data_IF_426532211646
#
_entry.id   IF_426532211646
#
_cell.length_a   1.000
_cell.length_b   1.000
_cell.length_c   1.000
_cell.angle_alpha   90.00
_cell.angle_beta   90.00
_cell.angle_gamma   90.00
#
_symmetry.space_group_name_H-M   'P 1'
#
loop_
_entity.id
_entity.type
_entity.pdbx_description
1 polymer ?
#
# COMPACT_ATOMS: atom_id res chain seq x y z
N UNK A 1 6.52 -3.97 -1.13
CA UNK A 1 6.41 -4.80 0.17
C UNK A 1 5.62 -3.92 0.67
N UNK A 2 4.53 -4.92 1.45
CA UNK A 2 3.20 -4.39 2.27
C UNK A 2 2.66 -5.14 2.99
N UNK A 3 1.98 -4.75 3.74
CA UNK A 3 1.36 -5.83 4.77
C UNK A 3 -0.13 -6.96 4.19
N UNK A 4 0.02 -8.11 4.46
CA UNK A 4 -0.84 -8.94 4.15
C UNK A 4 -0.92 -9.48 5.27
N UNK A 5 -2.59 -10.02 5.47
CA UNK A 5 -3.13 -10.79 6.82
C UNK A 5 -3.68 -11.85 6.40
N UNK A 6 -3.72 -12.86 7.11
CA UNK A 6 -4.84 -14.60 7.15
C UNK A 6 -4.88 -15.06 8.02
N UNK A 7 -5.86 -15.16 7.98
CA UNK A 7 -7.07 -15.83 9.06
C UNK A 7 -7.36 -17.40 8.51
N UNK A 8 -7.17 -18.69 9.68
CA UNK A 8 -7.27 -19.37 9.27
C UNK A 8 -8.73 -20.20 9.28
N UNK A 9 -9.44 -21.15 8.68
CA UNK A 9 -10.20 -21.73 8.79
C UNK A 9 -10.85 -22.84 10.13
N UNK A 10 -11.73 -23.32 10.18
CA UNK A 10 -12.31 -24.25 11.06
C UNK A 10 -11.96 -25.65 10.87
N UNK A 11 -12.74 -25.83 9.33
CA UNK A 11 -12.60 -26.95 8.59
C UNK A 11 -12.03 -28.51 9.73
N UNK A 12 -10.52 -28.30 9.95
CA UNK A 12 -10.10 -29.55 10.82
C UNK A 12 -10.82 -29.73 11.62
N UNK A 13 -10.76 -28.82 12.63
CA UNK A 13 -11.85 -28.81 14.10
C UNK A 13 -12.92 -29.29 13.85
N UNK A 14 -13.79 -29.18 12.67
CA UNK A 14 -14.86 -29.40 12.36
C UNK A 14 -14.99 -31.25 11.14
N UNK A 15 -13.48 -31.52 11.49
CA UNK A 15 -13.45 -32.69 10.30
C UNK A 15 -14.29 -32.89 9.05
N UNK A 16 -14.30 -30.89 8.75
CA UNK A 16 -14.17 -30.80 6.95
C UNK A 16 -13.21 -31.28 6.34
N UNK A 17 -11.86 -31.82 6.73
CA UNK A 17 -11.12 -31.72 6.09
C UNK A 17 -10.87 -33.51 5.75
N UNK A 18 -9.88 -33.93 4.52
CA UNK A 18 -9.61 -34.78 4.21
C UNK A 18 -8.50 -35.40 5.71
N UNK A 19 -8.60 -36.49 5.74
CA UNK A 19 -7.29 -37.00 6.79
C UNK A 19 -6.02 -36.25 6.74
N UNK A 20 -5.70 -36.33 7.62
CA UNK A 20 -4.26 -35.70 8.35
C UNK A 20 -3.03 -36.73 7.42
N UNK A 21 -2.69 -36.81 6.48
CA UNK A 21 -1.27 -37.62 6.16
C UNK A 21 -0.71 -37.72 7.35
N UNK A 22 -0.27 -37.36 8.40
CA UNK A 22 0.54 -37.11 9.84
C UNK A 22 -0.24 -36.81 10.90
N UNK A 23 -1.21 -37.63 11.52
CA UNK A 23 -2.27 -37.34 12.04
C UNK A 23 -1.43 -37.15 13.78
N UNK A 24 -0.64 -38.21 14.02
CA UNK A 24 -0.05 -38.12 15.58
C UNK A 24 1.17 -36.71 15.54
N UNK A 25 1.60 -35.92 14.54
CA UNK A 25 2.37 -35.02 14.73
C UNK A 25 1.12 -34.13 14.32
N UNK A 26 0.51 -33.81 13.68
CA UNK A 26 0.03 -32.71 13.61
C UNK A 26 -1.06 -32.15 14.46
N UNK A 27 -0.72 -30.79 14.96
CA UNK A 27 -1.02 -29.52 15.95
C UNK A 27 -1.23 -28.79 15.35
N UNK A 28 -1.66 -27.73 16.45
CA UNK A 28 -2.50 -26.29 16.10
C UNK A 28 -0.89 -25.57 16.67
N UNK A 29 -0.07 -24.90 16.32
CA UNK A 29 0.52 -23.87 16.94
C UNK A 29 -0.07 -22.64 17.45
N UNK A 30 1.13 -21.99 18.13
CA UNK A 30 0.40 -20.49 18.80
C UNK A 30 0.13 -19.72 18.41
N UNK A 31 0.85 -19.56 16.79
CA UNK A 31 -0.19 -18.73 16.35
C UNK A 31 -1.58 -19.12 15.57
N UNK A 32 -1.99 -20.30 15.90
CA UNK A 32 -3.62 -20.73 15.39
C UNK A 32 -3.02 -21.29 13.77
N UNK A 33 -2.00 -21.84 13.80
CA UNK A 33 -1.94 -22.87 12.31
C UNK A 33 -1.69 -24.07 12.59
N UNK A 34 -2.13 -24.99 11.75
CA UNK A 34 -1.90 -26.33 11.54
C UNK A 34 0.03 -26.42 11.22
N UNK A 35 0.70 -27.21 12.01
CA UNK A 35 1.95 -27.42 12.14
C UNK A 35 2.40 -28.84 12.01
N UNK A 36 3.16 -29.45 11.98
CA UNK A 36 3.98 -30.86 12.01
C UNK A 36 5.05 -30.93 12.98
N UNK A 37 5.77 -31.82 13.90
CA UNK A 37 6.04 -31.97 14.99
C UNK A 37 7.13 -32.83 14.22
N UNK A 38 8.66 -32.71 14.41
CA UNK A 38 9.49 -33.32 13.66
C UNK A 38 8.99 -34.69 14.23
N UNK A 39 9.41 -35.70 13.31
CA UNK A 39 9.49 -37.06 13.77
C UNK A 39 11.22 -37.24 14.02
N UNK A 40 11.71 -38.31 14.63
CA UNK A 40 12.95 -38.99 14.14
C UNK A 40 13.08 -39.89 13.70
N UNK A 41 13.98 -40.16 12.48
CA UNK A 41 14.33 -40.88 11.16
C UNK A 41 13.38 -40.51 9.84
N UNK A 42 12.83 -39.27 10.09
CA UNK A 42 11.46 -38.83 9.00
C UNK A 42 12.71 -37.82 8.26
N UNK A 43 12.32 -38.03 6.64
CA UNK A 43 12.54 -37.43 5.89
C UNK A 43 11.67 -36.14 5.90
N UNK A 44 12.04 -35.28 6.85
CA UNK A 44 11.49 -34.07 7.48
C UNK A 44 11.18 -32.89 6.32
N UNK A 45 11.52 -32.45 5.01
CA UNK A 45 11.60 -32.10 3.97
C UNK A 45 10.37 -32.53 3.06
N UNK A 46 10.68 -33.73 2.53
CA UNK A 46 9.65 -34.57 1.99
C UNK A 46 8.32 -34.28 2.81
N UNK A 47 7.98 -34.93 4.44
CA UNK A 47 7.06 -34.72 4.69
C UNK A 47 6.54 -33.42 4.84
N UNK A 48 7.26 -32.19 5.00
CA UNK A 48 6.72 -30.86 4.92
C UNK A 48 6.03 -30.51 3.48
N UNK A 49 6.61 -30.97 2.52
CA UNK A 49 5.93 -31.26 1.16
C UNK A 49 4.61 -31.78 1.16
N UNK A 50 4.84 -33.06 2.11
CA UNK A 50 3.00 -33.63 1.83
C UNK A 50 2.29 -33.37 2.48
N UNK A 51 3.03 -32.52 3.61
CA UNK A 51 1.83 -31.99 4.93
C UNK A 51 0.95 -30.26 4.10
N UNK A 52 2.22 -29.54 3.16
CA UNK A 52 1.93 -28.55 2.52
C UNK A 52 1.15 -28.53 1.75
N UNK A 53 1.23 -29.36 0.68
CA UNK A 53 0.16 -30.12 -0.45
C UNK A 53 -1.23 -30.42 0.16
N UNK A 54 -1.34 -31.35 1.41
CA UNK A 54 -2.71 -31.36 1.97
C UNK A 54 -3.12 -30.39 2.22
N UNK A 55 -2.37 -29.24 3.31
CA UNK A 55 -2.97 -27.72 3.68
C UNK A 55 -3.50 -27.05 2.16
N UNK A 56 -2.74 -27.04 1.27
CA UNK A 56 -3.46 -27.06 0.18
C UNK A 56 -4.62 -27.17 -0.59
N UNK A 57 -5.09 -28.14 -0.21
CA UNK A 57 -6.30 -29.32 -0.80
C UNK A 57 -7.44 -30.22 0.11
N UNK A 58 -7.32 -29.98 1.46
CA UNK A 58 -7.45 -31.21 2.44
C UNK A 58 -8.79 -30.45 2.47
N UNK A 59 -9.21 -28.94 2.36
CA UNK A 59 -10.69 -28.44 2.02
C UNK A 59 -10.83 -26.84 1.15
N UNK A 60 -12.19 -26.78 0.93
CA UNK A 60 -12.27 -25.63 0.40
C UNK A 60 -11.82 -24.40 0.41
N UNK A 61 -11.03 -24.32 1.41
CA UNK A 61 -9.82 -23.09 1.86
C UNK A 61 -8.74 -23.59 1.81
N UNK A 62 -7.99 -23.18 0.60
CA UNK A 62 -6.31 -23.31 0.02
C UNK A 62 -6.06 -22.94 1.19
N UNK A 63 -4.46 -23.92 1.44
CA UNK A 63 -3.27 -23.32 2.64
C UNK A 63 -4.27 -23.32 4.36
N UNK A 64 -5.74 -24.03 4.33
CA UNK A 64 -6.82 -24.30 5.17
C UNK A 64 -6.78 -21.95 5.73
N UNK A 65 -6.29 -21.52 4.65
CA UNK A 65 -7.02 -20.25 4.55
C UNK A 65 -8.24 -19.48 4.78
N UNK A 66 -9.19 -19.48 5.38
CA UNK A 66 -10.72 -18.89 5.72
C UNK A 66 -10.40 -17.75 4.62
N UNK A 67 -9.63 -16.84 5.10
CA UNK A 67 -9.36 -15.46 4.52
C UNK A 67 -7.77 -15.10 4.48
N UNK A 68 -7.30 -14.18 3.00
CA UNK A 68 -6.31 -14.03 2.77
C UNK A 68 -6.41 -12.75 2.49
N UNK A 69 -5.50 -11.65 2.65
CA UNK A 69 -5.73 -10.29 2.21
C UNK A 69 -4.58 -9.73 2.36
N UNK A 70 -4.86 -8.55 1.34
CA UNK A 70 -3.39 -7.88 1.18
C UNK A 70 -3.95 -6.37 1.09
N UNK A 71 -3.25 -5.77 2.56
CA UNK A 71 -3.91 -4.52 3.06
C UNK A 71 -3.90 -3.49 2.46
N UNK A 72 -1.84 -3.10 2.48
CA UNK A 72 -1.49 -1.99 1.50
C UNK A 72 -0.69 -2.09 1.72
N UNK A 73 0.37 -1.29 0.90
CA UNK A 73 2.14 -0.73 1.08
C UNK A 73 2.51 -0.13 2.06
N UNK A 74 3.31 -0.41 2.32
CA UNK A 74 4.06 0.39 4.01
C UNK A 74 3.67 1.79 3.91
N UNK A 75 3.58 2.55 2.89
CA UNK A 75 3.55 3.96 2.53
C UNK A 75 2.20 4.16 3.14
N UNK A 76 1.09 3.55 2.71
CA UNK A 76 -0.15 4.08 2.44
C UNK A 76 -0.87 3.36 4.41
N UNK A 77 -0.23 2.63 4.65
CA UNK A 77 -0.35 1.52 5.98
C UNK A 77 -0.62 2.76 6.69
N UNK A 78 1.72 3.11 6.69
CA UNK A 78 1.49 4.29 7.73
C UNK A 78 0.61 5.39 7.77
N UNK A 79 0.43 6.26 6.57
CA UNK A 79 -0.51 7.18 6.36
C UNK A 79 -1.52 6.80 6.97
N UNK A 80 -2.47 5.38 7.10
CA UNK A 80 -3.58 5.32 7.85
C UNK A 80 -3.46 5.04 9.32
N UNK A 81 -2.25 4.27 10.16
CA UNK A 81 -1.98 4.38 11.33
C UNK A 81 -1.96 5.88 11.70
N UNK A 82 -0.85 6.79 11.06
CA UNK A 82 -0.79 8.15 11.44
C UNK A 82 -2.07 9.18 11.76
N UNK A 83 -3.10 8.48 10.54
CA UNK A 83 -4.11 9.04 10.64
C UNK A 83 -5.72 8.99 11.53
N UNK A 84 -5.34 7.49 12.57
CA UNK A 84 -5.48 7.00 13.64
C UNK A 84 -5.38 7.84 14.81
N UNK A 85 -3.65 7.76 14.71
CA UNK A 85 -3.28 8.19 16.01
C UNK A 85 -3.11 9.68 16.02
N UNK A 86 -3.73 10.60 15.09
CA UNK A 86 -3.65 11.98 15.18
C UNK A 86 -4.97 12.74 15.49
N UNK A 87 -6.38 11.66 14.61
CA UNK A 87 -7.56 12.31 14.77
C UNK A 87 -8.57 12.40 15.62
N UNK A 88 -8.14 10.91 16.44
CA UNK A 88 -8.81 10.88 17.63
C UNK A 88 -8.04 9.30 18.41
N UNK A 89 -6.96 8.94 18.80
CA UNK A 89 -6.03 7.85 19.48
C UNK A 89 -7.00 7.56 20.12
N UNK A 90 -8.00 7.82 21.09
CA UNK A 90 -8.81 7.57 22.40
C UNK A 90 -9.70 6.56 21.53
N UNK A 91 -10.61 7.26 20.49
CA UNK A 91 -11.07 6.09 19.70
C UNK A 91 -10.99 5.00 18.58
N UNK A 92 -9.57 4.95 18.61
CA UNK A 92 -8.84 4.07 17.56
C UNK A 92 -7.78 2.78 18.73
N UNK A 93 -8.13 3.03 19.72
CA UNK A 93 -7.28 2.17 20.40
C UNK A 93 -6.91 0.73 20.87
N UNK A 94 -8.07 0.02 20.06
CA UNK A 94 -7.98 -1.06 19.50
C UNK A 94 -6.94 -1.67 18.24
N UNK A 95 -7.25 -0.56 17.31
CA UNK A 95 -7.08 -0.43 16.68
C UNK A 95 -5.47 -0.25 15.91
N UNK A 96 -4.93 0.92 17.36
CA UNK A 96 -3.63 1.36 17.18
C UNK A 96 -2.64 0.07 17.75
N UNK A 97 -3.34 -0.57 18.79
CA UNK A 97 -2.67 -1.70 19.73
C UNK A 97 -2.71 -2.93 19.02
N UNK A 98 -3.69 -3.53 18.21
CA UNK A 98 -3.38 -4.30 17.63
C UNK A 98 -3.06 -4.69 16.17
N UNK A 99 -3.14 -3.42 15.80
CA UNK A 99 -2.24 -3.01 14.36
C UNK A 99 -0.51 -3.72 13.96
N UNK A 100 -0.22 -4.01 13.26
CA UNK A 100 1.13 -4.49 13.41
C UNK A 100 2.21 -3.12 12.56
N UNK A 101 3.30 -2.93 13.45
CA UNK A 101 4.25 -2.16 12.45
C UNK A 101 5.31 -2.40 12.45
N UNK A 102 5.38 -3.89 11.67
CA UNK A 102 6.06 -4.60 11.26
C UNK A 102 5.53 -5.58 9.84
N UNK A 103 6.45 -6.63 9.49
CA UNK A 103 5.65 -7.66 9.10
C UNK A 103 5.70 -8.75 9.98
N UNK A 104 4.31 -9.11 10.55
CA UNK A 104 4.78 -9.96 11.66
C UNK A 104 4.01 -10.23 12.97
N UNK A 105 3.44 -10.84 13.41
CA UNK A 105 2.76 -11.06 14.89
C UNK A 105 0.78 -11.52 14.58
N UNK A 106 0.35 -11.24 15.48
CA UNK A 106 -1.25 -11.61 15.89
C UNK A 106 -1.96 -10.86 16.46
N UNK A 107 -3.19 -10.74 15.85
CA UNK A 107 -4.26 -9.67 16.44
C UNK A 107 -5.10 -11.39 16.64
N UNK A 108 -5.43 -11.31 18.76
CA UNK A 108 -6.44 -12.44 19.00
C UNK A 108 -7.75 -12.07 18.38
N UNK A 109 -8.09 -13.50 18.01
CA UNK A 109 -9.63 -12.92 17.79
C UNK A 109 -10.78 -12.45 18.58
N UNK A 110 -10.47 -12.48 20.00
CA UNK A 110 -11.26 -11.76 20.62
C UNK A 110 -11.23 -10.10 20.86
N UNK A 111 -10.25 -9.97 19.81
CA UNK A 111 -9.79 -7.97 20.04
C UNK A 111 -10.61 -7.76 18.25
N UNK A 112 -11.05 -8.67 17.62
CA UNK A 112 -11.70 -8.32 16.27
C UNK A 112 -12.90 -7.43 16.59
N UNK A 113 -13.75 -7.83 17.40
CA UNK A 113 -15.33 -7.13 17.22
C UNK A 113 -15.46 -5.80 17.80
N UNK A 114 -14.18 -5.69 18.57
CA UNK A 114 -13.81 -4.09 19.04
C UNK A 114 -13.02 -3.31 17.59
N UNK A 115 -12.40 -3.70 16.91
CA UNK A 115 -11.29 -3.68 15.70
C UNK A 115 -12.71 -2.74 14.52
N UNK A 116 -13.41 -3.81 14.55
CA UNK A 116 -14.55 -3.87 14.09
C UNK A 116 -15.58 -2.29 13.79
N UNK A 117 -15.96 -2.74 14.95
CA UNK A 117 -16.80 -0.99 15.42
C UNK A 117 -16.02 -0.12 15.27
N UNK A 118 -14.47 0.28 15.64
CA UNK A 118 -13.29 1.40 15.71
C UNK A 118 -13.28 1.73 14.08
N UNK A 119 -13.60 0.72 12.84
CA UNK A 119 -13.12 0.65 11.39
C UNK A 119 -14.67 1.02 11.53
N UNK A 120 -15.99 1.29 11.57
CA UNK A 120 -17.00 1.21 11.35
C UNK A 120 -17.15 2.59 12.13
N UNK A 121 -16.84 3.37 13.31
CA UNK A 121 -16.77 4.65 13.46
C UNK A 121 -15.53 5.81 12.92
N UNK A 122 -14.49 4.94 11.99
CA UNK A 122 -13.80 5.37 11.03
C UNK A 122 -14.20 5.83 9.80
N UNK A 123 -15.18 5.10 9.34
CA UNK A 123 -15.90 5.46 8.08
C UNK A 123 -16.95 6.01 8.53
N UNK A 124 -17.61 6.77 9.72
CA UNK A 124 -18.49 7.72 9.75
C UNK A 124 -18.12 8.61 9.84
N UNK A 125 -16.84 8.81 10.03
CA UNK A 125 -16.39 9.97 10.07
C UNK A 125 -16.35 11.36 8.77
N UNK A 126 -16.76 12.68 8.74
CA UNK A 126 -16.88 13.45 7.55
C UNK A 126 -15.44 13.48 7.19
N UNK A 127 -14.27 13.88 7.91
CA UNK A 127 -13.30 14.02 7.67
C UNK A 127 -12.24 13.37 8.29
N UNK A 128 -11.21 12.88 8.11
CA UNK A 128 -10.08 12.42 9.12
C UNK A 128 -8.58 12.65 8.84
N UNK A 129 -8.18 13.81 8.59
CA UNK A 129 -7.33 14.75 8.60
C UNK A 129 -6.68 15.61 7.34
N UNK A 130 -5.57 16.10 7.02
CA UNK A 130 -5.24 16.59 5.48
C UNK A 130 -3.82 15.98 5.33
N UNK A 131 -3.98 16.01 4.38
CA UNK A 131 -2.11 16.27 3.16
C UNK A 131 -2.34 16.63 2.07
N UNK A 132 -1.07 17.24 2.02
CA UNK A 132 -0.65 18.30 0.98
C UNK A 132 -0.53 17.24 -0.34
N UNK A 133 -0.98 17.52 -0.82
CA UNK A 133 -1.25 16.74 -2.57
C UNK A 133 -0.58 17.63 -3.79
N UNK A 134 0.13 16.89 -4.63
CA UNK A 134 0.51 17.47 -6.27
C UNK A 134 -0.91 17.25 -7.28
N UNK A 135 -1.42 18.21 -7.62
CA UNK A 135 -2.29 17.67 -8.09
C UNK A 135 -2.79 18.45 -9.60
N UNK A 136 -3.06 17.27 -10.83
CA UNK A 136 -3.50 18.05 -12.19
C UNK A 136 -4.37 19.69 -11.80
N UNK A 137 -3.66 20.49 -12.53
CA UNK A 137 -4.52 21.89 -12.26
C UNK A 137 -5.87 21.99 -13.03
N UNK A 138 -5.58 20.97 -14.09
CA UNK A 138 -6.97 20.98 -15.45
C UNK A 138 -7.95 20.45 -14.74
N UNK A 139 -7.80 18.94 -14.23
CA UNK A 139 -8.98 17.41 -13.63
C UNK A 139 -9.19 17.76 -12.83
N UNK A 140 -8.30 18.26 -11.70
CA UNK A 140 -7.99 18.09 -9.81
C UNK A 140 -8.00 16.45 -8.94
N UNK A 141 -6.93 15.57 -10.22
CA UNK A 141 -6.80 14.70 -10.35
C UNK A 141 -5.59 14.80 -8.81
N UNK A 142 -5.20 14.13 -8.22
CA UNK A 142 -4.37 14.11 -7.24
C UNK A 142 -3.26 12.87 -7.60
N UNK A 143 -2.30 13.46 -7.70
CA UNK A 143 -1.27 13.19 -8.82
C UNK A 143 -0.22 11.91 -7.45
N UNK A 144 0.16 13.17 -6.33
CA UNK A 144 1.26 12.61 -5.64
C UNK A 144 1.17 12.94 -4.06
N UNK A 145 1.03 12.42 -3.31
CA UNK A 145 0.78 13.11 -1.73
C UNK A 145 2.36 13.60 -0.91
N UNK A 146 2.14 14.08 0.11
CA UNK A 146 3.45 14.12 0.97
C UNK A 146 3.60 13.15 1.52
N UNK A 147 4.50 12.55 1.61
CA UNK A 147 5.13 11.47 2.61
C UNK A 147 5.85 11.92 3.20
N UNK A 148 5.68 11.79 4.65
CA UNK A 148 7.16 12.45 5.98
C UNK A 148 8.39 11.67 5.72
N UNK A 149 8.22 10.62 6.14
CA UNK A 149 8.85 9.40 6.20
C UNK A 149 10.15 9.18 4.76
N UNK A 150 9.79 10.35 3.48
CA UNK A 150 10.73 10.53 2.64
C UNK A 150 11.20 11.83 2.19
N UNK A 151 10.98 12.81 3.11
CA UNK A 151 10.92 13.77 3.24
C UNK A 151 9.68 15.03 1.82
N UNK A 152 8.80 14.16 1.39
CA UNK A 152 7.61 14.55 0.55
C UNK A 152 8.85 14.08 -1.07
N UNK A 153 9.81 13.65 -0.91
CA UNK A 153 10.76 13.03 -2.15
C UNK A 153 9.72 12.02 -2.90
N UNK A 154 8.78 12.28 -3.99
CA UNK A 154 7.98 11.11 -4.49
C UNK A 154 8.69 10.48 -6.31
N UNK A 155 9.03 11.18 -6.40
CA UNK A 155 10.26 10.82 -7.66
C UNK A 155 12.05 10.60 -7.37
N UNK A 156 12.67 9.66 -7.37
CA UNK A 156 14.52 10.01 -7.35
C UNK A 156 14.99 9.51 -9.05
N UNK A 157 15.32 10.20 -9.30
CA UNK A 157 16.09 10.56 -10.65
C UNK A 157 17.44 10.21 -10.46
N UNK A 158 17.69 9.45 -10.08
CA UNK A 158 19.69 9.35 -9.59
C UNK A 158 20.47 9.30 -11.02
N UNK A 159 19.49 8.93 -12.50
CA UNK A 159 20.13 9.26 -13.77
C UNK A 159 20.64 10.21 -14.01
N UNK A 160 19.58 11.95 -13.59
CA UNK A 160 20.22 12.93 -14.25
C UNK A 160 20.49 13.41 -13.16
N UNK A 161 20.45 13.34 -11.84
CA UNK A 161 20.76 13.77 -10.52
C UNK A 161 19.62 15.04 -9.91
N UNK A 162 18.74 14.70 -10.07
CA UNK A 162 17.14 15.12 -9.57
C UNK A 162 16.28 14.84 -8.81
N UNK A 163 16.01 15.06 -7.69
CA UNK A 163 14.68 14.36 -7.64
C UNK A 163 13.78 15.56 -7.05
N UNK A 164 12.51 15.04 -7.11
CA UNK A 164 11.25 15.81 -7.18
C UNK A 164 10.45 15.22 -5.97
N UNK A 165 10.01 16.47 -4.78
CA UNK A 165 9.01 16.13 -3.73
C UNK A 165 8.01 17.35 -3.92
N UNK A 166 7.01 17.05 -2.56
CA UNK A 166 6.57 18.08 -2.25
C UNK A 166 6.30 18.31 -0.88
N UNK A 167 6.27 19.73 -0.05
CA UNK A 167 6.00 19.81 1.02
C UNK A 167 5.11 20.74 1.19
N UNK A 168 5.02 21.98 2.52
CA UNK A 168 3.87 22.47 2.94
C UNK A 168 4.67 23.80 1.96
N UNK A 169 5.61 24.06 1.64
CA UNK A 169 5.97 25.37 0.77
C UNK A 169 5.83 25.17 -0.88
N UNK A 170 5.48 24.02 -1.33
CA UNK A 170 4.89 23.70 -2.57
C UNK A 170 5.99 22.29 -3.10
N UNK A 171 6.11 22.33 -4.40
CA UNK A 171 6.59 21.29 -5.28
C UNK A 171 7.53 21.44 -5.07
N UNK A 172 9.26 20.58 -4.86
CA UNK A 172 10.40 21.08 -5.12
C UNK A 172 11.41 20.26 -5.64
N UNK A 173 12.45 20.60 -6.66
CA UNK A 173 13.19 19.80 -7.22
C UNK A 173 14.61 19.96 -6.56
N UNK A 174 15.17 18.97 -6.03
CA UNK A 174 16.59 18.85 -5.42
C UNK A 174 17.95 18.64 -6.44
N UNK A 175 18.56 18.61 -6.76
CA UNK A 175 19.92 18.31 -7.11
C UNK A 175 20.88 17.77 -5.87
N UNK A 176 20.55 16.38 -6.48
CA UNK A 176 21.19 15.60 -5.50
C UNK A 176 22.68 15.66 -5.49
N UNK A 177 23.63 16.24 -6.56
CA UNK A 177 25.20 15.89 -7.38
C UNK A 177 25.02 16.95 -6.77
N UNK A 178 24.86 18.30 -6.40
CA UNK A 178 24.80 19.75 -5.35
C UNK A 178 24.45 19.24 -4.25
N UNK A 179 24.70 18.77 -3.42
CA UNK A 179 24.39 18.59 -1.65
C UNK A 179 23.03 18.49 -1.37
N UNK A 180 22.58 18.25 -2.50
CA UNK A 180 21.02 18.41 -2.76
C UNK A 180 20.27 19.54 -1.94
N UNK A 181 20.32 20.64 -3.09
CA UNK A 181 20.11 21.67 -3.06
C UNK A 181 18.69 21.88 -3.84
N UNK A 182 17.81 22.67 -3.21
CA UNK A 182 16.42 22.79 -4.12
C UNK A 182 17.10 24.02 -5.11
N UNK A 183 16.58 23.29 -6.58
CA UNK A 183 17.13 23.99 -7.57
C UNK A 183 15.34 24.82 -8.04
N UNK A 184 14.38 24.07 -7.72
CA UNK A 184 13.29 24.79 -8.36
C UNK A 184 12.13 24.35 -7.41
N UNK A 185 11.36 25.53 -7.18
CA UNK A 185 10.12 25.58 -6.21
C UNK A 185 9.07 26.09 -6.61
N UNK A 186 7.56 25.37 -6.53
CA UNK A 186 6.80 26.51 -6.44
C UNK A 186 5.45 25.94 -5.94
N UNK A 187 4.32 26.33 -5.73
CA UNK A 187 3.22 25.83 -5.68
C UNK A 187 2.06 25.69 -6.67
N UNK A 188 2.64 26.27 -7.49
CA UNK A 188 1.65 26.56 -9.16
C UNK A 188 2.68 26.58 -10.29
N UNK A 189 3.26 25.70 -10.64
CA UNK A 189 3.69 25.28 -11.88
C UNK A 189 3.00 24.53 -13.20
N UNK A 190 3.65 25.07 -14.64
CA UNK A 190 3.77 24.20 -15.61
C UNK A 190 4.90 23.46 -15.93
N UNK A 191 4.19 22.07 -16.26
CA UNK A 191 5.64 21.21 -16.77
C UNK A 191 5.24 21.42 -18.70
N UNK A 192 6.12 21.73 -19.23
CA UNK A 192 6.69 21.63 -20.63
C UNK A 192 7.66 20.86 -21.37
N UNK A 193 6.76 19.64 -22.06
CA UNK A 193 7.76 18.51 -22.30
C UNK A 193 8.02 19.42 -23.97
N UNK A 194 9.51 19.40 -23.88
CA UNK A 194 10.46 19.69 -24.90
C UNK A 194 10.19 18.31 -26.75
N UNK A 195 10.48 17.45 -25.77
CA UNK A 195 10.36 15.95 -26.18
C UNK A 195 9.19 15.20 -25.62
N UNK A 196 7.97 15.15 -26.38
CA UNK A 196 7.00 14.49 -25.35
C UNK A 196 6.99 13.07 -25.94
N UNK A 197 6.89 12.79 -26.93
CA UNK A 197 7.18 11.50 -27.73
C UNK A 197 8.35 10.68 -27.00
N UNK A 198 9.47 11.04 -26.79
CA UNK A 198 10.46 10.49 -25.84
C UNK A 198 10.15 9.88 -24.76
N UNK A 199 9.43 11.16 -24.24
CA UNK A 199 8.87 10.92 -22.68
C UNK A 199 7.65 10.01 -22.62
N UNK A 200 6.69 10.37 -23.64
CA UNK A 200 5.61 9.01 -23.42
C UNK A 200 6.37 7.63 -23.61
N UNK A 201 7.22 7.25 -24.11
CA UNK A 201 7.82 6.03 -24.84
C UNK A 201 9.17 5.49 -23.73
N UNK A 202 9.93 6.39 -23.00
CA UNK A 202 11.08 6.03 -22.23
C UNK A 202 10.85 7.18 -20.81
N UNK A 203 9.73 7.50 -20.76
CA UNK A 203 10.13 8.79 -19.55
C UNK A 203 10.86 9.25 -19.22
N UNK A 204 11.99 9.65 -20.48
CA UNK A 204 13.22 10.37 -20.38
C UNK A 204 12.99 11.56 -21.45
N UNK A 205 12.80 12.35 -20.94
CA UNK A 205 12.80 13.46 -21.84
C UNK A 205 13.21 15.21 -21.55
N UNK A 206 13.20 15.83 -22.13
CA UNK A 206 13.80 17.21 -21.73
C UNK A 206 12.20 18.30 -21.02
N UNK A 207 12.18 18.42 -19.89
CA UNK A 207 11.20 18.95 -19.56
C UNK A 207 11.44 20.88 -18.99
N UNK A 208 10.31 21.46 -19.18
CA UNK A 208 10.91 22.64 -18.50
C UNK A 208 9.44 22.80 -17.42
N UNK A 209 10.33 23.57 -16.30
CA UNK A 209 9.11 23.72 -15.00
C UNK A 209 9.56 25.24 -15.16
N UNK A 210 8.05 25.64 -15.20
CA UNK A 210 7.42 26.88 -14.86
C UNK A 210 6.97 27.55 -13.64
N UNK A 211 7.80 28.29 -12.84
CA UNK A 211 6.85 28.82 -11.31
C UNK A 211 5.62 30.08 -12.40
N UNK A 212 4.16 29.86 -12.18
CA UNK A 212 3.24 30.78 -12.47
C UNK A 212 3.12 31.97 -11.73
N UNK A 213 3.89 31.93 -10.78
CA UNK A 213 4.00 33.17 -9.58
C UNK A 213 5.06 34.08 -9.86
N UNK A 214 6.60 33.42 -9.95
CA UNK A 214 7.68 34.48 -9.74
C UNK A 214 7.84 34.09 -11.70
N UNK A 215 7.36 33.32 -12.43
CA UNK A 215 8.13 33.04 -13.85
C UNK A 215 9.22 32.17 -13.60
N UNK A 216 10.02 31.86 -12.94
CA UNK A 216 11.14 31.40 -12.72
C UNK A 216 11.19 29.80 -13.59
N UNK A 217 12.16 29.45 -14.19
CA UNK A 217 12.05 28.52 -14.89
C UNK A 217 13.68 27.75 -14.58
N UNK A 218 12.96 25.92 -14.88
CA UNK A 218 13.95 25.26 -14.80
C UNK A 218 13.70 24.11 -15.23
N UNK A 219 15.03 23.54 -16.10
CA UNK A 219 14.99 22.45 -17.25
C UNK A 219 15.40 21.38 -16.48
N UNK A 220 14.94 20.39 -16.43
CA UNK A 220 15.30 18.70 -16.69
C UNK A 220 14.97 17.96 -17.39
N UNK A 221 15.70 16.39 -16.59
CA UNK A 221 15.04 15.66 -17.77
C UNK A 221 13.56 14.69 -17.30
N UNK A 222 13.32 14.78 -16.15
CA UNK A 222 12.51 14.24 -14.98
C UNK A 222 10.60 15.29 -15.41
N UNK A 223 9.93 14.47 -16.09
CA UNK A 223 8.63 14.91 -15.63
C UNK A 223 7.66 13.89 -15.06
N UNK A 224 7.14 14.83 -14.54
CA UNK A 224 5.99 14.03 -13.61
C UNK A 224 4.74 13.52 -14.11
N UNK A 225 4.54 12.24 -14.15
CA UNK A 225 3.35 11.35 -14.97
C UNK A 225 2.08 11.74 -13.77
N UNK A 226 1.18 11.81 -14.72
CA UNK A 226 -0.10 11.28 -13.95
C UNK A 226 -0.79 9.85 -13.97
N UNK A 227 -1.88 9.45 -14.43
CA UNK A 227 -2.41 8.53 -14.23
C UNK A 227 -2.11 7.99 -15.65
N UNK A 228 -2.12 6.52 -15.50
CA UNK A 228 -2.16 5.14 -16.43
C UNK A 228 -3.26 5.64 -17.80
N UNK A 229 -2.84 5.83 -18.75
CA UNK A 229 -3.75 6.06 -20.20
C UNK A 229 -3.70 4.70 -21.07
N UNK A 230 -4.54 4.51 -21.46
CA UNK A 230 -4.71 3.73 -22.92
C UNK A 230 -3.66 4.07 -24.10
N UNK A 231 -2.99 2.94 -24.87
CA UNK A 231 -2.33 3.34 -25.66
C UNK A 231 -3.08 3.24 -27.44
N UNK A 232 -3.18 4.09 -28.33
CA UNK A 232 -4.17 4.39 -29.44
C UNK A 232 -4.86 3.01 -30.04
N UNK A 233 -4.12 1.81 -29.61
CA UNK A 233 -5.12 0.53 -30.11
C UNK A 233 -5.96 0.12 -28.66
N UNK A 234 -6.33 1.17 -27.72
CA UNK A 234 -6.97 0.94 -27.10
C UNK A 234 -6.54 0.08 -25.63
N UNK A 235 -5.27 -0.27 -25.51
CA UNK A 235 -4.62 -1.33 -25.04
C UNK A 235 -3.97 -0.93 -23.42
N UNK A 236 -4.16 -0.80 -22.52
CA UNK A 236 -3.22 -0.41 -21.61
C UNK A 236 -2.40 -1.07 -21.56
N UNK A 237 -1.50 -2.02 -22.21
CA UNK A 237 -0.18 -2.43 -22.21
C UNK A 237 -0.05 -2.71 -24.14
N UNK A 238 1.01 -2.28 -24.39
CA UNK A 238 1.69 -2.82 -25.37
C UNK A 238 2.25 -3.97 -25.57
N UNK A 239 2.68 -4.16 -26.79
CA UNK A 239 3.60 -6.04 -26.74
C UNK A 239 4.45 -5.82 -25.99
N UNK A 240 4.98 -4.89 -25.47
CA UNK A 240 6.31 -4.81 -25.04
C UNK A 240 5.83 -4.82 -23.34
N UNK A 241 4.58 -4.49 -22.99
CA UNK A 241 4.00 -4.66 -21.66
C UNK A 241 3.70 -3.67 -20.65
N UNK A 242 4.87 -2.40 -21.50
CA UNK A 242 4.58 -1.23 -21.12
C UNK A 242 3.45 -0.55 -21.16
N UNK A 243 3.10 0.36 -19.46
CA UNK A 243 2.13 1.30 -20.01
C UNK A 243 2.26 2.61 -20.31
N UNK A 244 1.46 3.42 -20.77
CA UNK A 244 1.39 4.65 -20.97
C UNK A 244 1.20 5.75 -20.26
N UNK A 245 1.69 6.59 -19.63
CA UNK A 245 1.52 8.07 -18.86
C UNK A 245 0.65 8.85 -19.57
N UNK A 246 -0.08 9.59 -18.75
CA UNK A 246 -0.32 10.88 -18.98
C UNK A 246 0.57 12.10 -18.33
N UNK A 247 0.45 13.26 -18.71
CA UNK A 247 1.47 14.41 -18.32
C UNK A 247 1.15 15.95 -18.40
N UNK A 248 0.26 15.94 -16.64
CA UNK A 248 -0.47 16.88 -16.35
C UNK A 248 0.44 18.26 -17.12
N UNK A 249 -0.11 18.92 -17.70
CA UNK A 249 0.61 20.74 -18.15
C UNK A 249 0.28 21.19 -16.77
N UNK A 250 -0.58 21.42 -16.34
CA UNK A 250 -0.56 22.42 -15.05
C UNK A 250 -0.48 21.40 -13.56
N UNK A 251 0.58 21.69 -12.68
CA UNK A 251 0.77 21.19 -11.08
C UNK A 251 0.30 22.14 -10.17
N UNK A 252 -0.41 21.92 -9.77
CA UNK A 252 -1.22 22.81 -8.29
C UNK A 252 -0.69 22.27 -7.02
N UNK A 253 0.15 22.24 -6.07
CA UNK A 253 -0.02 21.82 -4.64
C UNK A 253 -0.26 22.47 -3.97
N UNK A 254 -1.92 21.75 -3.39
CA UNK A 254 -2.58 22.34 -2.26
C UNK A 254 -2.46 21.12 -1.70
N UNK A 255 -3.10 21.97 0.24
CA UNK A 255 -3.73 20.73 1.12
C UNK A 255 -4.90 20.45 0.76
N UNK A 256 -5.24 19.55 1.18
CA UNK A 256 -6.66 18.70 1.09
C UNK A 256 -6.89 18.06 2.49
N UNK A 257 -8.37 18.21 2.68
CA UNK A 257 -8.91 17.38 3.72
C UNK A 257 -9.11 15.76 3.01
N UNK A 258 -8.77 14.88 4.16
CA UNK A 258 -8.95 13.52 3.79
C UNK A 258 -10.18 13.20 4.64
N UNK A 259 -10.84 11.95 3.79
CA UNK A 259 -12.30 11.42 4.20
C UNK A 259 -11.70 9.97 4.25
N UNK A 260 -12.74 9.36 4.97
CA UNK A 260 -12.64 7.61 4.85
C UNK A 260 -12.09 7.27 3.89
N UNK A 261 -13.13 7.40 2.66
CA UNK A 261 -12.98 6.92 1.15
C UNK A 261 -11.39 6.94 0.75
N UNK A 262 -10.28 7.87 0.88
CA UNK A 262 -8.50 7.58 1.19
C UNK A 262 -8.51 6.68 1.17
N UNK A 263 -8.77 5.97 2.44
CA UNK A 263 -8.43 4.69 3.29
C UNK A 263 -9.12 3.55 2.72
N UNK A 264 -10.07 3.78 1.76
CA UNK A 264 -11.38 2.51 1.86
C UNK A 264 -11.16 1.09 1.38
N UNK A 265 -9.82 0.96 0.25
CA UNK A 265 -9.04 -0.27 0.33
C UNK A 265 -8.39 -1.09 2.00
N UNK A 266 -7.55 -0.40 2.56
CA UNK A 266 -7.24 -0.25 4.10
C UNK A 266 -8.00 -0.95 4.55
N UNK A 267 -9.23 -0.20 5.07
CA UNK A 267 -10.37 -0.60 5.49
C UNK A 267 -11.44 -1.59 5.23
N UNK A 268 -11.20 -2.06 4.00
CA UNK A 268 -11.82 -3.05 3.13
C UNK A 268 -11.32 -4.48 3.87
N UNK A 269 -9.81 -4.45 3.50
CA UNK A 269 -8.68 -5.79 4.02
C UNK A 269 -8.86 -5.77 5.32
N UNK A 270 -8.85 -4.78 5.83
CA UNK A 270 -8.74 -5.10 7.56
C UNK A 270 -10.16 -6.22 7.97
N UNK A 271 -11.36 -4.71 7.54
CA UNK A 271 -12.64 -5.62 7.94
C UNK A 271 -12.73 -7.11 7.42
N UNK A 272 -12.29 -7.71 6.23
CA UNK A 272 -12.76 -8.92 5.98
C UNK A 272 -11.61 -9.80 6.75
N UNK A 273 -10.29 -9.25 7.75
CA UNK A 273 -9.78 -9.94 8.57
C UNK A 273 -10.36 -10.41 9.29
N UNK A 274 -10.83 -9.22 10.17
CA UNK A 274 -11.44 -9.25 11.62
C UNK A 274 -12.49 -9.88 11.29
N UNK A 275 -13.80 -9.97 10.75
CA UNK A 275 -14.31 -10.80 10.18
C UNK A 275 -14.07 -11.89 9.99
N UNK A 276 -13.58 -12.62 9.26
CA UNK A 276 -12.82 -13.79 9.70
C UNK A 276 -12.54 -14.22 10.94
N UNK A 277 -11.29 -13.58 11.50
CA UNK A 277 -11.24 -14.16 13.09
C UNK A 277 -12.48 -13.82 14.01
N UNK A 278 -13.46 -13.06 13.64
CA UNK A 278 -14.57 -12.95 14.74
C UNK A 278 -15.45 -14.48 14.53
N UNK A 279 -15.60 -14.59 13.28
CA UNK A 279 -16.57 -15.68 12.90
C UNK A 279 -15.56 -17.30 12.97
N UNK A 280 -14.32 -17.23 13.11
CA UNK A 280 -13.40 -18.56 13.65
C UNK A 280 -12.95 -18.75 14.34
N UNK A 281 -13.27 -17.65 15.11
CA UNK A 281 -12.40 -17.99 16.96
C UNK A 281 -10.87 -17.82 16.86
N UNK A 282 -10.00 -17.58 15.62
CA UNK A 282 -8.69 -17.69 15.25
C UNK A 282 -8.09 -16.64 14.68
N UNK A 283 -6.74 -16.68 15.13
CA UNK A 283 -6.25 -15.24 15.14
C UNK A 283 -6.20 -14.56 13.74
N UNK A 284 -5.48 -13.16 13.61
CA UNK A 284 -5.48 -12.71 12.37
C UNK A 284 -3.68 -13.03 12.56
N UNK A 285 -3.03 -13.15 11.43
CA UNK A 285 -1.48 -13.36 10.95
C UNK A 285 -1.55 -12.09 9.81
N UNK A 286 -0.50 -11.48 10.77
CA UNK A 286 0.89 -10.50 9.69
C UNK A 286 1.87 -10.94 8.79
N UNK A 287 1.78 -10.69 7.91
CA UNK A 287 3.09 -11.33 7.45
C UNK A 287 3.81 -10.06 5.87
#
# INVERSE_FOLDING_TARGET
MGLEASVMCTCYAEGKTTPCPFPDRFFINDAGFPDLRPAPDSDFERDLQIFTNWLQHACPHPGMQRERVYVSNWVDYNAFINTLSTSAPEKFATLLRELPAENGGLTPAATAPAALRELDAFQAMDEVGSNIFVIDGNTGDKLYAYVPDYGGIFIWDGRHGHNIGVDEDGLFIVDVWELSRVVFRSRRCEQILHDPALTETTGDGRVEYVDLETGRRFECHTAIPGKEIPWPDGRMRNDEGRFRLEYPRLLVVEEQALTPAYFESIVTALRRAFEAAAETGNPVRWF
#
